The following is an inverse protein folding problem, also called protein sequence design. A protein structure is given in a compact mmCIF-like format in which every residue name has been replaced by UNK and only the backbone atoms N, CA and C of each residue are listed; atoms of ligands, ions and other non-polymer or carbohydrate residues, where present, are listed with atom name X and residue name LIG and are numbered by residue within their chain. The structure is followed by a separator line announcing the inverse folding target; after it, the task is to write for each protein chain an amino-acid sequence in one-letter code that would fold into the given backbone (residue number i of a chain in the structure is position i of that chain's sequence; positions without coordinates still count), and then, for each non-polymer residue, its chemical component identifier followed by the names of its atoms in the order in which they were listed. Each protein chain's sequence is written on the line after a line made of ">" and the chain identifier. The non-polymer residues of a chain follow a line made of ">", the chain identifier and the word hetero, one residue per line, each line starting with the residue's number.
data_IF_505849910961
#
_entry.id   IF_505849910961
#
_cell.length_a   1.000
_cell.length_b   1.000
_cell.length_c   1.000
_cell.angle_alpha   90.00
_cell.angle_beta   90.00
_cell.angle_gamma   90.00
#
_symmetry.space_group_name_H-M   'P 1'
#
loop_
_entity.id
_entity.type
_entity.pdbx_description
1 polymer ?
2 polymer ?
3 polymer ?
4 non-polymer ?
5 non-polymer ?
6 water ?
#
loop_
_entity_poly.entity_id
_entity_poly.type
_entity_poly.pdbx_seq_one_letter_code
_entity_poly.pdbx_strand_id
2 'polydeoxyribonucleotide' '(DT)(DC)(DA)(DA)(DA)(DA)(DC)(DG)(DT)(DC)(DG)(DT)(DG)(DA)(DG)(DA)(DC)(DA)(DG)(DT)(DT)(DT)(DG)(DG)' ?
3 'polydeoxyribonucleotide' '(DC)(DC)(DA)(DA)(DA)(DC)(DT)(DG)(DT)(DC)(DT)(DC)(DA)(5CM)(DG)(DA)(DC)(DG)(DT)(DT)(DT)(DT)(DG)(DA)' ?
#
# COMPACT_ATOMS: atom_id res chain seq x y z
N UNK A 1 17.98 -16.93 -13.00
CA UNK A 1 17.91 -16.28 -11.70
C UNK A 1 18.31 -14.80 -11.75
N UNK A 2 17.33 -13.96 -12.07
CA UNK A 2 17.56 -12.52 -12.19
C UNK A 2 17.83 -11.86 -10.82
N UNK A 3 18.79 -10.94 -10.80
CA UNK A 3 19.13 -10.23 -9.57
C UNK A 3 18.48 -8.85 -9.67
N UNK A 4 17.60 -8.52 -8.73
CA UNK A 4 16.83 -7.28 -8.82
C UNK A 4 17.54 -6.07 -8.20
N UNK A 5 17.34 -4.91 -8.83
CA UNK A 5 17.88 -3.65 -8.30
C UNK A 5 17.33 -3.38 -6.89
N UNK A 6 18.21 -3.02 -5.97
CA UNK A 6 17.84 -2.85 -4.57
C UNK A 6 16.87 -1.69 -4.34
N UNK A 7 17.07 -0.57 -5.04
CA UNK A 7 16.13 0.54 -4.92
C UNK A 7 14.73 0.12 -5.34
N UNK A 8 14.67 -0.66 -6.42
CA UNK A 8 13.39 -1.19 -6.89
C UNK A 8 12.75 -2.08 -5.81
N UNK A 9 13.52 -2.98 -5.22
CA UNK A 9 12.99 -3.87 -4.19
C UNK A 9 12.50 -3.11 -2.96
N UNK A 10 13.27 -2.12 -2.53
CA UNK A 10 12.86 -1.28 -1.41
C UNK A 10 11.50 -0.62 -1.67
N UNK A 11 11.36 0.02 -2.82
CA UNK A 11 10.07 0.63 -3.15
C UNK A 11 8.99 -0.45 -3.18
N UNK A 12 9.27 -1.56 -3.84
CA UNK A 12 8.26 -2.60 -4.05
C UNK A 12 7.84 -3.20 -2.71
N UNK A 13 8.78 -3.34 -1.79
CA UNK A 13 8.47 -3.88 -0.47
C UNK A 13 7.44 -3.01 0.28
N UNK A 14 7.62 -1.70 0.18
CA UNK A 14 6.64 -0.78 0.74
C UNK A 14 5.28 -0.94 0.07
N UNK A 15 5.28 -1.02 -1.26
CA UNK A 15 4.02 -1.13 -1.97
C UNK A 15 3.35 -2.48 -1.70
N UNK A 16 4.13 -3.53 -1.58
CA UNK A 16 3.60 -4.85 -1.22
C UNK A 16 2.99 -4.85 0.18
N UNK A 17 3.72 -4.32 1.16
CA UNK A 17 3.19 -4.20 2.51
C UNK A 17 1.87 -3.44 2.50
N UNK A 18 1.71 -2.53 1.52
CA UNK A 18 0.49 -1.75 1.38
C UNK A 18 -0.68 -2.44 0.68
N UNK A 19 -0.55 -2.67 -0.64
CA UNK A 19 -1.65 -3.20 -1.45
C UNK A 19 -1.43 -4.65 -1.89
N UNK A 20 -0.37 -5.28 -1.40
CA UNK A 20 0.01 -6.61 -1.87
C UNK A 20 -0.47 -7.71 -0.94
N UNK A 21 -0.26 -8.95 -1.37
CA UNK A 21 -0.70 -10.09 -0.57
C UNK A 21 0.17 -11.32 -0.79
N UNK A 22 0.50 -11.99 0.30
CA UNK A 22 1.31 -13.21 0.24
C UNK A 22 0.43 -14.33 0.76
N UNK A 23 0.04 -15.21 -0.17
CA UNK A 23 -1.04 -16.16 0.05
C UNK A 23 -0.56 -17.59 -0.12
N UNK A 24 -0.96 -18.46 0.81
CA UNK A 24 -0.75 -19.90 0.67
C UNK A 24 -2.10 -20.59 0.90
N UNK A 25 -2.43 -21.54 0.03
CA UNK A 25 -3.72 -22.20 0.11
C UNK A 25 -3.59 -23.71 0.05
N UNK A 26 -4.50 -24.43 0.72
CA UNK A 26 -4.64 -25.87 0.53
C UNK A 26 -5.94 -26.09 -0.24
N UNK A 27 -5.82 -26.50 -1.50
CA UNK A 27 -6.98 -26.63 -2.36
C UNK A 27 -7.47 -28.07 -2.49
N UNK A 28 -8.69 -28.34 -1.98
CA UNK A 28 -9.25 -29.68 -2.21
C UNK A 28 -9.39 -29.91 -3.70
N UNK A 29 -8.86 -31.03 -4.16
CA UNK A 29 -8.83 -31.40 -5.56
C UNK A 29 -8.56 -32.88 -5.63
N UNK A 30 -9.56 -33.65 -6.03
CA UNK A 30 -9.54 -35.10 -5.91
C UNK A 30 -8.48 -35.80 -6.76
N UNK A 31 -7.91 -35.10 -7.75
CA UNK A 31 -6.92 -35.74 -8.62
C UNK A 31 -5.51 -35.82 -8.01
N UNK A 32 -5.30 -35.20 -6.85
CA UNK A 32 -4.00 -35.25 -6.18
C UNK A 32 -3.94 -36.40 -5.17
N UNK A 33 -2.73 -36.92 -4.97
CA UNK A 33 -2.54 -38.06 -4.05
C UNK A 33 -3.08 -37.79 -2.64
N UNK A 34 -2.81 -36.61 -2.10
CA UNK A 34 -3.30 -36.29 -0.76
C UNK A 34 -4.59 -35.50 -0.83
N UNK A 35 -5.21 -35.51 -2.01
CA UNK A 35 -6.55 -34.91 -2.22
C UNK A 35 -6.56 -33.38 -2.09
N UNK A 36 -5.39 -32.78 -2.13
CA UNK A 36 -5.30 -31.33 -2.11
C UNK A 36 -4.07 -30.86 -2.87
N UNK A 37 -4.19 -29.68 -3.47
CA UNK A 37 -3.03 -29.04 -4.06
C UNK A 37 -2.56 -27.99 -3.08
N UNK A 38 -1.23 -27.89 -2.91
CA UNK A 38 -0.61 -26.76 -2.22
C UNK A 38 -0.36 -25.64 -3.23
N UNK A 39 -0.98 -24.49 -3.00
CA UNK A 39 -0.87 -23.36 -3.92
C UNK A 39 -0.26 -22.14 -3.23
N UNK A 40 0.70 -21.49 -3.89
CA UNK A 40 1.28 -20.26 -3.36
C UNK A 40 1.07 -19.10 -4.35
N UNK A 41 0.69 -17.94 -3.83
CA UNK A 41 0.51 -16.77 -4.68
C UNK A 41 1.15 -15.54 -4.05
N UNK A 42 1.94 -14.81 -4.85
CA UNK A 42 2.29 -13.42 -4.52
C UNK A 42 1.42 -12.56 -5.42
N UNK A 43 0.80 -11.53 -4.87
CA UNK A 43 -0.05 -10.69 -5.70
C UNK A 43 -0.05 -9.24 -5.28
N UNK A 44 -0.36 -8.38 -6.24
CA UNK A 44 -0.57 -6.96 -5.95
C UNK A 44 -1.82 -6.49 -6.66
N UNK A 45 -2.74 -5.90 -5.89
CA UNK A 45 -4.03 -5.50 -6.42
C UNK A 45 -4.06 -4.02 -6.66
N UNK A 46 -4.77 -3.61 -7.70
CA UNK A 46 -4.96 -2.19 -7.96
C UNK A 46 -6.12 -2.01 -8.94
N UNK A 47 -6.87 -0.92 -8.75
CA UNK A 47 -8.03 -0.64 -9.57
C UNK A 47 -7.59 -0.52 -11.04
N UNK A 48 -8.49 -0.91 -11.94
CA UNK A 48 -8.09 -1.18 -13.31
C UNK A 48 -7.54 0.04 -14.05
N UNK A 49 -8.03 1.24 -13.72
CA UNK A 49 -7.55 2.46 -14.34
C UNK A 49 -6.05 2.64 -14.06
N UNK A 50 -5.51 1.83 -13.15
CA UNK A 50 -4.11 1.97 -12.74
C UNK A 50 -3.30 0.76 -13.19
N UNK A 51 -3.92 -0.07 -14.04
CA UNK A 51 -3.31 -1.27 -14.58
C UNK A 51 -1.89 -1.06 -15.12
N UNK A 52 -1.65 0.10 -15.72
CA UNK A 52 -0.32 0.38 -16.25
C UNK A 52 0.76 0.08 -15.20
N UNK A 53 0.46 0.38 -13.94
CA UNK A 53 1.41 0.18 -12.86
C UNK A 53 1.67 -1.32 -12.70
N UNK A 54 0.60 -2.13 -12.75
CA UNK A 54 0.74 -3.58 -12.68
C UNK A 54 1.50 -4.16 -13.89
N UNK A 55 1.24 -3.60 -15.07
CA UNK A 55 1.96 -4.02 -16.26
C UNK A 55 3.46 -3.78 -16.12
N UNK A 56 3.83 -2.64 -15.53
CA UNK A 56 5.24 -2.37 -15.31
C UNK A 56 5.88 -3.46 -14.46
N UNK A 57 5.20 -3.87 -13.39
CA UNK A 57 5.70 -4.97 -12.53
C UNK A 57 5.97 -6.25 -13.31
N UNK A 58 5.14 -6.56 -14.29
CA UNK A 58 5.41 -7.73 -15.10
C UNK A 58 6.77 -7.57 -15.77
N UNK A 59 6.99 -6.41 -16.39
CA UNK A 59 8.23 -6.12 -17.10
C UNK A 59 9.42 -6.11 -16.14
N UNK A 60 9.26 -5.42 -15.02
CA UNK A 60 10.37 -5.26 -14.08
C UNK A 60 10.71 -6.53 -13.30
N UNK A 61 9.70 -7.34 -12.99
CA UNK A 61 9.95 -8.62 -12.32
C UNK A 61 10.38 -9.67 -13.33
N UNK A 62 9.92 -9.50 -14.59
CA UNK A 62 10.32 -10.35 -15.70
C UNK A 62 9.54 -11.64 -15.80
N UNK A 63 8.40 -11.70 -15.11
CA UNK A 63 7.67 -12.95 -14.90
C UNK A 63 6.32 -12.64 -14.25
N UNK A 64 5.34 -13.54 -14.41
CA UNK A 64 4.00 -13.31 -13.89
C UNK A 64 3.10 -12.64 -14.90
N UNK A 65 1.88 -12.31 -14.48
CA UNK A 65 0.89 -11.71 -15.38
C UNK A 65 -0.10 -10.87 -14.58
N UNK A 66 -0.88 -10.07 -15.31
CA UNK A 66 -1.97 -9.29 -14.72
C UNK A 66 -3.30 -9.95 -15.10
N UNK A 67 -4.20 -10.13 -14.14
CA UNK A 67 -5.57 -10.52 -14.49
C UNK A 67 -6.57 -9.43 -14.13
N UNK A 68 -7.73 -9.48 -14.80
CA UNK A 68 -8.78 -8.51 -14.55
C UNK A 68 -9.93 -9.17 -13.81
N UNK A 69 -10.51 -8.45 -12.86
CA UNK A 69 -11.74 -8.91 -12.24
C UNK A 69 -12.68 -7.71 -12.05
N UNK A 70 -13.07 -7.10 -13.15
CA UNK A 70 -13.98 -5.98 -13.12
C UNK A 70 -13.29 -4.65 -12.91
N UNK A 71 -13.67 -4.00 -11.82
CA UNK A 71 -13.15 -2.66 -11.51
C UNK A 71 -11.67 -2.70 -11.09
N UNK A 72 -11.15 -3.91 -10.91
CA UNK A 72 -9.87 -4.11 -10.25
C UNK A 72 -9.02 -5.15 -10.99
N UNK A 73 -7.71 -5.01 -10.89
CA UNK A 73 -6.78 -5.95 -11.52
C UNK A 73 -5.73 -6.40 -10.51
N UNK A 74 -5.13 -7.56 -10.76
CA UNK A 74 -4.06 -8.06 -9.87
C UNK A 74 -2.83 -8.46 -10.68
N UNK A 75 -1.65 -8.03 -10.23
CA UNK A 75 -0.43 -8.67 -10.68
C UNK A 75 -0.31 -10.00 -9.93
N UNK A 76 -0.04 -11.08 -10.65
CA UNK A 76 -0.04 -12.44 -10.08
C UNK A 76 1.28 -13.17 -10.34
N UNK A 77 1.86 -13.75 -9.29
CA UNK A 77 3.05 -14.59 -9.45
C UNK A 77 2.88 -15.87 -8.64
N UNK A 78 2.79 -17.00 -9.34
CA UNK A 78 2.57 -18.31 -8.71
C UNK A 78 3.63 -19.36 -9.05
N UNK A 79 4.27 -19.21 -10.19
CA UNK A 79 5.33 -20.15 -10.56
C UNK A 79 6.36 -20.25 -9.43
N UNK A 80 6.57 -21.46 -8.96
CA UNK A 80 7.33 -21.72 -7.73
C UNK A 80 8.80 -21.27 -7.79
N UNK A 81 9.47 -21.47 -8.93
CA UNK A 81 10.89 -21.11 -9.03
C UNK A 81 11.14 -19.59 -9.04
N UNK A 82 10.49 -18.87 -9.97
CA UNK A 82 10.61 -17.41 -9.95
C UNK A 82 10.14 -16.82 -8.62
N UNK A 83 9.14 -17.43 -8.01
CA UNK A 83 8.59 -16.92 -6.76
C UNK A 83 9.66 -17.02 -5.67
N UNK A 84 10.35 -18.15 -5.63
CA UNK A 84 11.42 -18.38 -4.67
C UNK A 84 12.54 -17.34 -4.83
N UNK A 85 13.08 -17.24 -6.05
CA UNK A 85 14.07 -16.20 -6.36
C UNK A 85 13.60 -14.81 -5.93
N UNK A 86 12.37 -14.46 -6.33
CA UNK A 86 11.83 -13.13 -6.09
C UNK A 86 11.65 -12.82 -4.61
N UNK A 87 11.01 -13.74 -3.88
CA UNK A 87 10.77 -13.52 -2.46
C UNK A 87 12.07 -13.51 -1.63
N UNK A 88 13.06 -14.29 -2.04
CA UNK A 88 14.33 -14.29 -1.33
C UNK A 88 14.91 -12.87 -1.29
N UNK A 89 14.75 -12.16 -2.40
CA UNK A 89 15.33 -10.84 -2.53
C UNK A 89 14.45 -9.74 -1.93
N UNK A 90 13.13 -9.91 -2.05
CA UNK A 90 12.21 -8.93 -1.48
C UNK A 90 12.19 -8.96 0.05
N UNK A 91 12.26 -10.17 0.60
CA UNK A 91 11.95 -10.43 2.01
C UNK A 91 12.68 -9.54 3.03
N UNK A 92 13.97 -9.27 2.82
CA UNK A 92 14.65 -8.48 3.86
C UNK A 92 14.12 -7.06 4.01
N UNK A 93 13.41 -6.56 3.00
CA UNK A 93 12.89 -5.19 3.05
C UNK A 93 11.45 -5.09 3.54
N UNK A 94 10.77 -6.23 3.65
CA UNK A 94 9.37 -6.26 4.12
C UNK A 94 9.27 -5.97 5.63
N UNK A 95 8.23 -5.23 6.03
CA UNK A 95 8.03 -4.92 7.45
C UNK A 95 6.70 -5.48 7.98
N UNK A 96 5.73 -5.71 7.09
CA UNK A 96 4.43 -6.21 7.56
C UNK A 96 4.22 -7.65 7.13
N UNK A 97 4.85 -8.02 6.02
CA UNK A 97 4.62 -9.32 5.41
C UNK A 97 5.89 -10.18 5.38
N UNK A 98 6.90 -9.82 6.16
CA UNK A 98 8.17 -10.56 6.16
C UNK A 98 8.01 -12.00 6.63
N UNK A 99 7.26 -12.18 7.72
CA UNK A 99 7.01 -13.51 8.26
C UNK A 99 6.35 -14.42 7.22
N UNK A 100 5.30 -13.91 6.59
CA UNK A 100 4.62 -14.65 5.52
C UNK A 100 5.60 -15.04 4.41
N UNK A 101 6.43 -14.08 3.99
CA UNK A 101 7.39 -14.33 2.91
C UNK A 101 8.34 -15.49 3.26
N UNK A 102 8.88 -15.47 4.48
CA UNK A 102 9.77 -16.54 4.96
C UNK A 102 9.11 -17.91 5.05
N UNK A 103 7.85 -17.94 5.50
CA UNK A 103 7.09 -19.19 5.55
C UNK A 103 6.82 -19.76 4.14
N UNK A 104 6.52 -18.88 3.19
CA UNK A 104 6.38 -19.31 1.79
C UNK A 104 7.72 -19.88 1.29
N UNK A 105 8.83 -19.25 1.68
CA UNK A 105 10.15 -19.71 1.25
C UNK A 105 10.43 -21.10 1.82
N UNK A 106 10.09 -21.29 3.10
CA UNK A 106 10.24 -22.58 3.76
C UNK A 106 9.37 -23.66 3.07
N UNK A 107 8.11 -23.31 2.82
CA UNK A 107 7.18 -24.25 2.16
C UNK A 107 7.76 -24.71 0.82
N UNK A 108 8.18 -23.73 0.00
CA UNK A 108 8.76 -24.04 -1.29
C UNK A 108 9.88 -25.07 -1.19
N UNK A 109 10.84 -24.82 -0.29
CA UNK A 109 11.98 -25.73 -0.11
C UNK A 109 11.57 -27.16 0.27
N UNK A 110 10.52 -27.30 1.08
CA UNK A 110 10.07 -28.62 1.56
C UNK A 110 9.06 -29.30 0.64
N UNK A 111 8.59 -28.57 -0.37
CA UNK A 111 7.51 -29.08 -1.22
C UNK A 111 7.82 -30.43 -1.83
N UNK A 112 9.01 -30.59 -2.42
CA UNK A 112 9.33 -31.90 -3.03
C UNK A 112 9.13 -33.05 -2.05
N UNK A 113 9.79 -32.99 -0.90
CA UNK A 113 9.67 -34.07 0.09
C UNK A 113 8.26 -34.13 0.70
N UNK A 114 7.57 -32.99 0.71
CA UNK A 114 6.19 -32.93 1.20
C UNK A 114 5.23 -33.86 0.44
N UNK A 115 5.50 -34.08 -0.85
CA UNK A 115 4.61 -34.90 -1.67
C UNK A 115 4.81 -36.40 -1.43
N UNK A 116 5.88 -36.76 -0.70
CA UNK A 116 6.22 -38.16 -0.44
C UNK A 116 5.74 -38.69 0.92
N UNK A 117 5.95 -37.93 1.99
CA UNK A 117 5.43 -38.31 3.31
C UNK A 117 4.18 -37.51 3.66
N UNK A 118 3.10 -38.21 4.04
CA UNK A 118 1.86 -37.55 4.49
C UNK A 118 2.14 -36.68 5.71
N UNK A 119 3.01 -37.18 6.59
CA UNK A 119 3.41 -36.41 7.75
C UNK A 119 4.11 -35.12 7.35
N UNK A 120 5.00 -35.20 6.37
CA UNK A 120 5.74 -34.04 5.92
C UNK A 120 4.82 -33.05 5.22
N UNK A 121 3.82 -33.60 4.54
CA UNK A 121 2.77 -32.82 3.88
C UNK A 121 1.98 -32.07 4.93
N UNK A 122 1.73 -32.72 6.06
CA UNK A 122 1.01 -32.10 7.16
C UNK A 122 1.81 -30.94 7.74
N UNK A 123 3.09 -31.18 8.00
CA UNK A 123 3.96 -30.12 8.51
C UNK A 123 3.75 -28.86 7.66
N UNK A 124 3.83 -29.05 6.34
CA UNK A 124 3.73 -27.93 5.40
C UNK A 124 2.41 -27.21 5.52
N UNK A 125 1.31 -27.96 5.58
CA UNK A 125 -0.03 -27.37 5.76
C UNK A 125 -0.10 -26.59 7.07
N UNK A 126 0.69 -27.03 8.05
CA UNK A 126 0.80 -26.34 9.31
C UNK A 126 1.36 -24.93 9.08
N UNK A 127 2.39 -24.85 8.23
CA UNK A 127 2.96 -23.58 7.82
C UNK A 127 1.96 -22.72 7.02
N UNK A 128 1.10 -23.38 6.23
CA UNK A 128 0.03 -22.67 5.55
C UNK A 128 -0.90 -22.01 6.57
N UNK A 129 -1.18 -22.73 7.65
CA UNK A 129 -1.99 -22.18 8.75
C UNK A 129 -1.36 -20.89 9.26
N UNK A 130 -0.07 -20.95 9.59
CA UNK A 130 0.62 -19.78 10.16
C UNK A 130 0.50 -18.58 9.22
N UNK A 131 0.63 -18.80 7.91
CA UNK A 131 0.51 -17.68 6.97
C UNK A 131 -0.89 -17.03 7.03
N UNK A 132 -1.93 -17.86 6.95
CA UNK A 132 -3.30 -17.34 7.01
C UNK A 132 -3.51 -16.59 8.32
N UNK A 133 -2.92 -17.11 9.39
CA UNK A 133 -3.04 -16.47 10.70
C UNK A 133 -2.39 -15.09 10.67
N UNK A 134 -1.28 -14.97 9.94
CA UNK A 134 -0.57 -13.68 9.85
C UNK A 134 -1.29 -12.65 8.95
N UNK A 135 -2.06 -13.12 7.97
CA UNK A 135 -2.82 -12.21 7.11
C UNK A 135 -4.14 -11.77 7.75
N UNK A 136 -4.85 -10.83 7.10
CA UNK A 136 -6.22 -10.47 7.52
C UNK A 136 -7.26 -11.47 6.95
N UNK A 137 -7.09 -12.74 7.31
CA UNK A 137 -7.89 -13.87 6.81
C UNK A 137 -9.32 -13.86 7.32
N UNK A 138 -10.29 -14.00 6.40
CA UNK A 138 -11.72 -13.89 6.78
C UNK A 138 -12.66 -14.88 6.08
N UNK A 139 -12.20 -15.53 5.01
CA UNK A 139 -13.05 -16.49 4.30
C UNK A 139 -12.40 -17.88 4.18
N UNK A 140 -11.36 -18.13 4.96
CA UNK A 140 -10.63 -19.39 4.85
C UNK A 140 -11.51 -20.60 5.21
N UNK A 141 -11.38 -21.71 4.49
CA UNK A 141 -12.17 -22.91 4.78
C UNK A 141 -11.30 -24.16 4.96
N UNK A 142 -10.32 -24.33 4.08
CA UNK A 142 -9.50 -25.53 4.13
C UNK A 142 -8.23 -25.32 4.96
N UNK A 143 -8.06 -26.13 6.00
CA UNK A 143 -6.97 -25.94 6.95
C UNK A 143 -6.17 -27.21 7.10
N UNK A 144 -5.03 -27.12 7.78
CA UNK A 144 -4.19 -28.30 7.99
C UNK A 144 -4.99 -29.39 8.72
N UNK A 145 -6.06 -29.00 9.39
CA UNK A 145 -6.91 -29.95 10.10
C UNK A 145 -7.93 -30.62 9.17
N UNK A 146 -8.40 -29.89 8.16
CA UNK A 146 -9.26 -30.47 7.14
C UNK A 146 -8.49 -31.60 6.44
N UNK A 147 -7.17 -31.42 6.35
CA UNK A 147 -6.29 -32.40 5.71
C UNK A 147 -6.13 -33.67 6.53
N UNK A 148 -5.99 -33.54 7.85
CA UNK A 148 -5.86 -34.72 8.71
C UNK A 148 -7.07 -35.63 8.56
N UNK A 149 -8.25 -35.04 8.58
CA UNK A 149 -9.51 -35.79 8.46
C UNK A 149 -9.58 -36.55 7.13
N UNK A 150 -8.63 -36.28 6.25
CA UNK A 150 -8.59 -36.91 4.94
C UNK A 150 -7.41 -37.88 4.85
N UNK A 151 -6.29 -37.52 5.47
CA UNK A 151 -5.18 -38.46 5.64
C UNK A 151 -5.59 -39.61 6.58
N UNK A 152 -6.86 -40.00 6.50
CA UNK A 152 -7.45 -40.96 7.42
C UNK A 152 -8.43 -41.88 6.70
N UNK B 1 15.30 21.27 10.36
CA UNK B 1 14.88 20.77 9.05
C UNK B 1 15.46 19.39 8.73
N UNK B 2 14.78 18.33 9.15
CA UNK B 2 15.35 16.98 9.15
C UNK B 2 15.53 16.33 7.76
N UNK B 3 16.67 15.67 7.57
CA UNK B 3 16.97 14.90 6.37
C UNK B 3 16.73 13.41 6.62
N UNK B 4 16.05 12.75 5.69
CA UNK B 4 15.68 11.34 5.87
C UNK B 4 16.58 10.42 5.07
N UNK B 5 16.97 9.29 5.67
CA UNK B 5 17.77 8.28 4.96
C UNK B 5 17.06 7.81 3.69
N UNK B 6 17.83 7.66 2.61
CA UNK B 6 17.25 7.36 1.30
C UNK B 6 16.42 6.07 1.29
N UNK B 7 16.95 5.03 1.91
CA UNK B 7 16.30 3.71 1.87
C UNK B 7 14.97 3.72 2.62
N UNK B 8 14.90 4.53 3.66
CA UNK B 8 13.65 4.80 4.33
C UNK B 8 12.65 5.48 3.38
N UNK B 9 13.09 6.52 2.68
CA UNK B 9 12.23 7.23 1.75
C UNK B 9 11.73 6.35 0.57
N UNK B 10 12.53 5.34 0.21
CA UNK B 10 12.18 4.46 -0.90
C UNK B 10 11.08 3.48 -0.51
N UNK B 11 11.28 2.78 0.59
CA UNK B 11 10.24 1.97 1.17
C UNK B 11 9.00 2.84 1.42
N UNK B 12 9.16 3.92 2.19
CA UNK B 12 8.02 4.74 2.58
C UNK B 12 7.18 5.21 1.39
N UNK B 13 7.83 5.56 0.28
CA UNK B 13 7.12 6.00 -0.91
C UNK B 13 6.24 4.87 -1.44
N UNK B 14 6.77 3.65 -1.41
CA UNK B 14 6.02 2.50 -1.85
C UNK B 14 4.81 2.26 -0.96
N UNK B 15 5.01 2.36 0.35
CA UNK B 15 3.89 2.18 1.28
C UNK B 15 2.84 3.29 1.09
N UNK B 16 3.29 4.53 0.96
CA UNK B 16 2.39 5.66 0.71
C UNK B 16 1.57 5.47 -0.56
N UNK B 17 2.25 5.05 -1.63
CA UNK B 17 1.57 4.76 -2.89
C UNK B 17 0.50 3.68 -2.68
N UNK B 18 0.78 2.74 -1.78
CA UNK B 18 -0.19 1.72 -1.39
C UNK B 18 -1.30 2.22 -0.46
N UNK B 19 -0.99 2.52 0.81
CA UNK B 19 -2.05 2.80 1.78
C UNK B 19 -2.15 4.27 2.18
N UNK B 20 -1.38 5.11 1.50
CA UNK B 20 -1.28 6.50 1.90
C UNK B 20 -2.30 7.37 1.18
N UNK B 21 -2.39 8.63 1.57
CA UNK B 21 -3.29 9.58 0.90
C UNK B 21 -2.73 10.97 1.02
N UNK B 22 -2.69 11.69 -0.11
CA UNK B 22 -2.26 13.07 -0.11
C UNK B 22 -3.50 13.93 -0.42
N UNK B 23 -3.85 14.77 0.52
CA UNK B 23 -5.20 15.34 0.52
C UNK B 23 -5.20 16.85 0.59
N UNK B 24 -6.06 17.47 -0.22
CA UNK B 24 -6.27 18.92 -0.15
C UNK B 24 -7.77 19.22 -0.02
N UNK B 25 -8.10 20.17 0.83
CA UNK B 25 -9.50 20.45 1.13
C UNK B 25 -9.75 21.94 1.23
N UNK B 26 -10.97 22.34 0.91
CA UNK B 26 -11.43 23.71 1.13
C UNK B 26 -12.53 23.64 2.16
N UNK B 27 -12.28 24.21 3.34
CA UNK B 27 -13.21 24.04 4.44
C UNK B 27 -13.98 25.31 4.73
N UNK B 28 -15.29 25.28 4.48
CA UNK B 28 -16.17 26.42 4.81
C UNK B 28 -16.05 26.77 6.29
N UNK B 29 -15.70 28.03 6.58
CA UNK B 29 -15.49 28.52 7.95
C UNK B 29 -15.59 30.04 7.98
N UNK B 30 -16.69 30.54 8.56
CA UNK B 30 -16.98 31.97 8.56
C UNK B 30 -15.90 32.86 9.16
N UNK B 31 -15.08 32.28 10.04
CA UNK B 31 -14.06 33.05 10.74
C UNK B 31 -12.88 33.41 9.85
N UNK B 32 -12.89 32.92 8.61
CA UNK B 32 -11.78 33.18 7.67
C UNK B 32 -12.15 34.31 6.70
N UNK B 33 -11.14 35.09 6.29
CA UNK B 33 -11.37 36.18 5.35
C UNK B 33 -12.27 35.75 4.17
N UNK B 34 -11.88 34.69 3.46
CA UNK B 34 -12.68 34.24 2.32
C UNK B 34 -13.71 33.17 2.71
N UNK B 35 -13.96 33.04 4.01
CA UNK B 35 -15.01 32.17 4.50
C UNK B 35 -14.70 30.72 4.26
N UNK B 36 -13.44 30.42 3.97
CA UNK B 36 -13.00 29.03 3.79
C UNK B 36 -11.58 28.84 4.30
N UNK B 37 -11.30 27.66 4.83
CA UNK B 37 -9.92 27.33 5.14
C UNK B 37 -9.31 26.47 4.04
N UNK B 38 -8.01 26.63 3.82
CA UNK B 38 -7.26 25.73 2.94
C UNK B 38 -6.46 24.74 3.78
N UNK B 39 -6.84 23.47 3.69
CA UNK B 39 -6.26 22.42 4.52
C UNK B 39 -5.50 21.37 3.71
N UNK B 40 -4.24 21.13 4.11
CA UNK B 40 -3.41 20.11 3.46
C UNK B 40 -3.07 18.97 4.43
N UNK B 41 -3.20 17.73 3.96
CA UNK B 41 -2.95 16.59 4.81
C UNK B 41 -2.20 15.47 4.09
N UNK B 42 -1.16 14.96 4.75
CA UNK B 42 -0.54 13.69 4.35
C UNK B 42 -0.96 12.66 5.38
N UNK B 43 -1.47 11.52 4.93
CA UNK B 43 -1.92 10.49 5.86
C UNK B 43 -1.62 9.08 5.39
N UNK B 44 -1.43 8.20 6.36
CA UNK B 44 -1.30 6.77 6.11
C UNK B 44 -2.30 6.08 7.01
N UNK B 45 -3.14 5.22 6.43
CA UNK B 45 -4.17 4.53 7.19
C UNK B 45 -3.76 3.08 7.42
N UNK B 46 -4.13 2.52 8.57
CA UNK B 46 -3.87 1.09 8.81
C UNK B 46 -4.77 0.55 9.93
N UNK B 47 -5.09 -0.74 9.83
CA UNK B 47 -5.82 -1.44 10.87
C UNK B 47 -5.18 -1.15 12.22
N UNK B 48 -6.01 -0.88 13.22
CA UNK B 48 -5.51 -0.47 14.53
C UNK B 48 -4.60 -1.52 15.19
N UNK B 49 -4.87 -2.80 14.91
CA UNK B 49 -3.96 -3.87 15.34
C UNK B 49 -2.53 -3.60 14.93
N UNK B 50 -2.32 -2.87 13.84
CA UNK B 50 -0.96 -2.59 13.35
C UNK B 50 -0.55 -1.16 13.64
N UNK B 51 -1.34 -0.52 14.51
CA UNK B 51 -1.05 0.85 14.96
C UNK B 51 0.42 1.03 15.29
N UNK B 52 1.07 -0.02 15.78
CA UNK B 52 2.49 0.05 16.11
C UNK B 52 3.29 0.59 14.94
N UNK B 53 2.90 0.20 13.73
CA UNK B 53 3.62 0.60 12.53
C UNK B 53 3.49 2.12 12.28
N UNK B 54 2.33 2.68 12.62
CA UNK B 54 2.06 4.12 12.46
C UNK B 54 2.84 4.89 13.52
N UNK B 55 2.86 4.33 14.72
CA UNK B 55 3.64 4.89 15.85
C UNK B 55 5.11 4.97 15.46
N UNK B 56 5.63 3.93 14.82
CA UNK B 56 7.02 3.93 14.36
C UNK B 56 7.24 5.07 13.36
N UNK B 57 6.25 5.31 12.49
CA UNK B 57 6.31 6.43 11.56
C UNK B 57 6.43 7.80 12.23
N UNK B 58 5.69 8.00 13.33
CA UNK B 58 5.80 9.25 14.06
C UNK B 58 7.25 9.43 14.48
N UNK B 59 7.81 8.36 15.04
CA UNK B 59 9.17 8.37 15.55
C UNK B 59 10.21 8.64 14.45
N UNK B 60 10.00 8.03 13.30
CA UNK B 60 10.95 8.11 12.20
C UNK B 60 10.84 9.41 11.43
N UNK B 61 9.62 9.89 11.22
CA UNK B 61 9.43 11.16 10.52
C UNK B 61 9.69 12.33 11.47
N UNK B 62 9.48 12.09 12.77
CA UNK B 62 9.84 13.05 13.81
C UNK B 62 8.83 14.17 14.04
N UNK B 63 7.66 14.01 13.45
CA UNK B 63 6.59 14.99 13.49
C UNK B 63 5.29 14.29 13.07
N UNK B 64 4.15 14.93 13.26
CA UNK B 64 2.87 14.29 13.01
C UNK B 64 2.37 13.52 14.21
N UNK B 65 1.23 12.84 14.04
CA UNK B 65 0.66 12.05 15.12
C UNK B 65 -0.27 10.97 14.59
N UNK B 66 -0.68 10.05 15.46
CA UNK B 66 -1.59 8.99 15.10
C UNK B 66 -2.97 9.19 15.74
N UNK B 67 -4.05 8.96 15.00
CA UNK B 67 -5.39 9.06 15.59
C UNK B 67 -6.17 7.78 15.40
N UNK B 68 -7.07 7.54 16.32
CA UNK B 68 -7.89 6.35 16.31
C UNK B 68 -9.27 6.65 15.77
N UNK B 69 -9.76 5.77 14.91
CA UNK B 69 -11.17 5.83 14.53
C UNK B 69 -11.75 4.42 14.49
N UNK B 70 -11.62 3.72 15.61
CA UNK B 70 -12.20 2.40 15.77
C UNK B 70 -11.32 1.28 15.26
N UNK B 71 -11.84 0.53 14.30
CA UNK B 71 -11.12 -0.61 13.74
C UNK B 71 -9.85 -0.19 12.98
N UNK B 72 -9.71 1.11 12.73
CA UNK B 72 -8.64 1.62 11.90
C UNK B 72 -7.99 2.86 12.52
N UNK B 73 -6.72 3.13 12.20
CA UNK B 73 -6.03 4.33 12.68
C UNK B 73 -5.26 5.02 11.55
N UNK B 74 -4.85 6.28 11.78
CA UNK B 74 -4.19 7.06 10.74
C UNK B 74 -2.97 7.79 11.27
N UNK B 75 -1.88 7.76 10.52
CA UNK B 75 -0.82 8.71 10.78
C UNK B 75 -1.22 10.01 10.06
N UNK B 76 -1.18 11.13 10.77
CA UNK B 76 -1.57 12.44 10.21
C UNK B 76 -0.43 13.46 10.25
N UNK B 77 -0.09 14.05 9.11
CA UNK B 77 0.83 15.18 9.08
C UNK B 77 0.21 16.36 8.34
N UNK B 78 -0.18 17.40 9.10
CA UNK B 78 -0.84 18.58 8.52
C UNK B 78 -0.05 19.87 8.69
N UNK B 79 0.90 19.90 9.63
CA UNK B 79 1.70 21.10 9.84
C UNK B 79 2.40 21.49 8.53
N UNK B 80 2.02 22.66 8.02
CA UNK B 80 2.38 23.08 6.67
C UNK B 80 3.86 23.02 6.33
N UNK B 81 4.76 23.29 7.27
CA UNK B 81 6.18 23.36 6.92
C UNK B 81 7.01 22.07 7.12
N UNK B 82 6.71 21.29 8.19
CA UNK B 82 7.27 19.94 8.22
C UNK B 82 6.77 19.15 7.00
N UNK B 83 5.56 19.47 6.56
CA UNK B 83 4.94 18.79 5.42
C UNK B 83 5.72 19.07 4.15
N UNK B 84 6.04 20.36 3.94
CA UNK B 84 6.81 20.77 2.78
C UNK B 84 8.14 20.05 2.75
N UNK B 85 8.85 20.05 3.87
CA UNK B 85 10.13 19.35 3.96
C UNK B 85 10.01 17.85 3.65
N UNK B 86 9.06 17.18 4.29
CA UNK B 86 8.86 15.75 4.10
C UNK B 86 8.48 15.40 2.65
N UNK B 87 7.50 16.11 2.10
CA UNK B 87 7.05 15.87 0.73
C UNK B 87 8.11 16.21 -0.31
N UNK B 88 8.97 17.18 0.01
CA UNK B 88 10.04 17.54 -0.91
C UNK B 88 10.97 16.35 -1.11
N UNK B 89 11.30 15.68 0.00
CA UNK B 89 12.18 14.52 -0.01
C UNK B 89 11.53 13.22 -0.50
N UNK B 90 10.23 13.05 -0.26
CA UNK B 90 9.52 11.82 -0.66
C UNK B 90 9.17 11.83 -2.15
N UNK B 91 8.77 13.01 -2.64
CA UNK B 91 8.27 13.21 -4.00
C UNK B 91 8.98 12.44 -5.14
N UNK B 92 10.33 12.49 -5.18
CA UNK B 92 10.99 11.87 -6.33
C UNK B 92 10.94 10.32 -6.35
N UNK B 93 10.48 9.71 -5.27
CA UNK B 93 10.39 8.26 -5.21
C UNK B 93 8.97 7.72 -5.39
N UNK B 94 7.98 8.62 -5.41
CA UNK B 94 6.58 8.22 -5.58
C UNK B 94 6.27 7.92 -7.05
N UNK B 95 5.23 7.13 -7.29
CA UNK B 95 4.84 6.82 -8.67
C UNK B 95 3.34 7.00 -8.91
N UNK B 96 2.52 6.61 -7.94
CA UNK B 96 1.08 6.79 -8.07
C UNK B 96 0.64 8.18 -7.60
N UNK B 97 1.38 8.77 -6.68
CA UNK B 97 0.94 10.02 -6.04
C UNK B 97 1.91 11.18 -6.18
N UNK B 98 2.76 11.12 -7.20
CA UNK B 98 3.79 12.15 -7.38
C UNK B 98 3.17 13.47 -7.85
N UNK B 99 2.08 13.37 -8.59
CA UNK B 99 1.38 14.56 -9.04
C UNK B 99 0.70 15.26 -7.87
N UNK B 100 -0.01 14.49 -7.02
CA UNK B 100 -0.65 15.06 -5.83
C UNK B 100 0.39 15.79 -4.98
N UNK B 101 1.51 15.14 -4.73
CA UNK B 101 2.57 15.71 -3.91
C UNK B 101 3.04 17.06 -4.42
N UNK B 102 3.19 17.17 -5.74
CA UNK B 102 3.72 18.40 -6.33
C UNK B 102 2.72 19.54 -6.45
N UNK B 103 1.44 19.22 -6.62
CA UNK B 103 0.41 20.23 -6.45
C UNK B 103 0.47 20.75 -5.00
N UNK B 104 0.28 19.87 -4.02
CA UNK B 104 0.37 20.26 -2.62
C UNK B 104 1.60 21.12 -2.36
N UNK B 105 2.73 20.68 -2.88
CA UNK B 105 4.03 21.30 -2.61
C UNK B 105 4.10 22.72 -3.17
N UNK B 106 3.19 23.03 -4.09
CA UNK B 106 3.13 24.35 -4.71
C UNK B 106 1.96 25.18 -4.19
N UNK B 107 0.90 24.51 -3.76
CA UNK B 107 -0.19 25.18 -3.07
C UNK B 107 0.39 25.79 -1.80
N UNK B 108 1.29 25.03 -1.16
CA UNK B 108 2.01 25.50 0.00
C UNK B 108 2.79 26.79 -0.29
N UNK B 109 3.53 26.80 -1.38
CA UNK B 109 4.38 27.94 -1.73
C UNK B 109 3.61 29.14 -2.27
N UNK B 110 2.30 29.14 -2.08
CA UNK B 110 1.46 30.23 -2.58
C UNK B 110 0.34 30.60 -1.60
N UNK B 111 0.34 29.95 -0.44
CA UNK B 111 -0.56 30.32 0.64
C UNK B 111 -0.31 31.74 1.14
N UNK B 112 0.98 32.11 1.33
CA UNK B 112 1.30 33.48 1.75
C UNK B 112 0.67 34.52 0.82
N UNK B 113 0.37 34.10 -0.40
CA UNK B 113 -0.01 35.02 -1.46
C UNK B 113 -1.38 34.72 -2.06
N UNK B 114 -2.20 33.94 -1.35
CA UNK B 114 -3.51 33.55 -1.85
C UNK B 114 -4.64 34.06 -0.96
N UNK B 115 -4.26 34.74 0.11
CA UNK B 115 -5.22 35.32 1.04
C UNK B 115 -5.43 36.80 0.74
N UNK B 116 -4.64 37.32 -0.20
CA UNK B 116 -4.66 38.74 -0.54
C UNK B 116 -5.72 39.02 -1.61
N UNK B 117 -5.54 38.39 -2.76
CA UNK B 117 -6.50 38.49 -3.85
C UNK B 117 -7.55 37.39 -3.71
N UNK B 118 -8.84 37.76 -3.76
CA UNK B 118 -9.91 36.76 -3.77
C UNK B 118 -9.83 35.92 -5.03
N UNK B 119 -9.25 36.50 -6.07
CA UNK B 119 -9.08 35.78 -7.32
C UNK B 119 -7.91 34.78 -7.23
N UNK B 120 -6.86 35.17 -6.52
CA UNK B 120 -5.75 34.26 -6.31
C UNK B 120 -6.23 33.05 -5.52
N UNK B 121 -6.99 33.31 -4.46
CA UNK B 121 -7.58 32.27 -3.64
C UNK B 121 -8.43 31.30 -4.49
N UNK B 122 -9.20 31.86 -5.44
CA UNK B 122 -9.96 31.02 -6.36
C UNK B 122 -9.03 30.17 -7.23
N UNK B 123 -7.89 30.76 -7.62
CA UNK B 123 -6.91 30.03 -8.42
C UNK B 123 -6.37 28.83 -7.63
N UNK B 124 -5.86 29.10 -6.43
CA UNK B 124 -5.36 28.04 -5.58
C UNK B 124 -6.41 26.96 -5.34
N UNK B 125 -7.65 27.38 -5.08
CA UNK B 125 -8.74 26.43 -4.89
C UNK B 125 -8.91 25.46 -6.07
N UNK B 126 -8.58 25.92 -7.28
CA UNK B 126 -8.73 25.06 -8.44
C UNK B 126 -7.63 24.00 -8.50
N UNK B 127 -6.48 24.29 -7.89
CA UNK B 127 -5.41 23.31 -7.78
C UNK B 127 -5.83 22.16 -6.85
N UNK B 128 -6.53 22.49 -5.76
CA UNK B 128 -7.05 21.45 -4.89
C UNK B 128 -8.15 20.63 -5.59
N UNK B 129 -8.92 21.25 -6.48
CA UNK B 129 -9.81 20.51 -7.38
C UNK B 129 -9.01 19.47 -8.16
N UNK B 130 -7.78 19.83 -8.55
CA UNK B 130 -6.95 18.96 -9.37
C UNK B 130 -6.49 17.74 -8.58
N UNK B 131 -5.97 17.98 -7.38
CA UNK B 131 -5.54 16.91 -6.48
C UNK B 131 -6.69 15.93 -6.28
N UNK B 132 -7.88 16.46 -6.06
CA UNK B 132 -9.06 15.63 -5.83
C UNK B 132 -9.40 14.73 -7.03
N UNK B 133 -9.13 15.23 -8.24
CA UNK B 133 -9.45 14.47 -9.46
C UNK B 133 -8.41 13.38 -9.72
N UNK B 134 -7.19 13.61 -9.23
CA UNK B 134 -6.12 12.61 -9.29
C UNK B 134 -6.35 11.45 -8.31
N UNK B 135 -7.00 11.75 -7.20
CA UNK B 135 -7.32 10.74 -6.19
C UNK B 135 -8.59 9.99 -6.54
N UNK B 136 -8.86 8.90 -5.83
CA UNK B 136 -10.13 8.20 -6.00
C UNK B 136 -11.23 8.91 -5.18
N UNK B 137 -11.53 10.16 -5.55
CA UNK B 137 -12.50 10.99 -4.83
C UNK B 137 -13.96 10.56 -5.04
N UNK B 138 -14.71 10.41 -3.95
CA UNK B 138 -16.11 9.94 -4.05
C UNK B 138 -17.15 10.72 -3.18
N UNK B 139 -16.70 11.42 -2.13
CA UNK B 139 -17.63 12.15 -1.27
C UNK B 139 -17.37 13.66 -1.17
N UNK B 140 -16.65 14.19 -2.15
CA UNK B 140 -16.29 15.60 -2.14
C UNK B 140 -17.53 16.50 -2.28
N UNK B 141 -17.63 17.51 -1.42
CA UNK B 141 -18.76 18.44 -1.45
C UNK B 141 -18.35 19.89 -1.75
N UNK B 142 -17.37 20.39 -1.01
CA UNK B 142 -16.92 21.78 -1.15
C UNK B 142 -15.79 21.90 -2.18
N UNK B 143 -16.08 22.58 -3.28
CA UNK B 143 -15.10 22.74 -4.35
C UNK B 143 -14.88 24.23 -4.63
N UNK B 144 -13.99 24.51 -5.59
CA UNK B 144 -13.65 25.90 -5.92
C UNK B 144 -14.81 26.62 -6.60
N UNK B 145 -15.97 25.97 -6.65
CA UNK B 145 -17.13 26.56 -7.30
C UNK B 145 -18.29 26.79 -6.33
N UNK B 146 -18.27 26.09 -5.20
CA UNK B 146 -19.11 26.52 -4.09
C UNK B 146 -18.46 27.80 -3.56
N UNK B 147 -17.13 27.86 -3.69
CA UNK B 147 -16.35 29.02 -3.30
C UNK B 147 -16.65 30.24 -4.15
N UNK B 148 -16.46 30.11 -5.47
CA UNK B 148 -16.64 31.25 -6.37
C UNK B 148 -18.01 31.87 -6.15
N UNK B 149 -19.04 31.04 -5.98
CA UNK B 149 -20.39 31.51 -5.64
C UNK B 149 -20.36 32.38 -4.38
N UNK B 150 -19.67 31.91 -3.35
CA UNK B 150 -19.54 32.66 -2.10
C UNK B 150 -18.79 33.99 -2.28
N UNK B 151 -17.67 33.97 -3.01
CA UNK B 151 -16.92 35.20 -3.27
C UNK B 151 -17.75 36.24 -4.03
N UNK B 152 -18.97 35.85 -4.41
CA UNK B 152 -19.91 36.74 -5.09
C UNK B 152 -20.99 37.28 -4.13
X LIG E 1 -4.03 1.34 -2.50
X LIG F 1 -2.22 -6.82 5.82
X LIG F 1 -1.30 -6.08 5.05
X LIG F 1 -1.56 -8.02 6.51
X LIG F 1 -1.39 -9.08 5.60
X LIG F 1 -0.22 -7.64 7.14
X LIG F 1 0.18 -8.66 8.03
X LIG G 1 -2.99 -2.24 3.17
X LIG H 1 -4.36 7.55 -7.49
X LIG H 1 -3.14 8.25 -7.51
X LIG H 1 -4.78 7.11 -6.07
X LIG H 1 -4.74 8.20 -5.16
X LIG H 1 -3.95 5.94 -5.56
X LIG H 1 -4.45 5.49 -4.32
#
# INVERSE_FOLDING_TARGET
>A
NTKYNKEFLLYLAGFVDGDGSIIAQIKPNQSYKFKHQLSLTFQVTQKTQRRWFLDKLVDEIGVGYVRDRGSVSDYILSEIKPLHNFLTQLQPFLKLKQKQANLVLKIIEQLPSAKESPDKFLEVCTWVDQIAALNDSKTRKTTSETVRAVLD
>B
NTKYNKEFLLYLAGFVDGDGSIIAQIKPNQSYKFKHQLSLTFQVTQKTQRRWFLDKLVDEIGVGYVRDRGSVSDYILSEIKPLHNFLTQLQPFLKLKQKQANLVLKIIEQLPSAKESPDKFLEVCTWVDQIAALNDSKTRKTTSETVRAVLD
>E hetero
1 CA CA
>F hetero
1 GOL C1 O1 C2 O2 C3 O3
>G hetero
1 CA CA
>H hetero
1 GOL C1 O1 C2 O2 C3 O3
#
